data_IF_828710011688
#
_entry.id   IF_828710011688
#
_cell.length_a   1.000
_cell.length_b   1.000
_cell.length_c   1.000
_cell.angle_alpha   90.00
_cell.angle_beta   90.00
_cell.angle_gamma   90.00
#
_symmetry.space_group_name_H-M   'P 1'
#
loop_
_entity.id
_entity.type
_entity.pdbx_description
1 polymer ?
#
# COMPACT_ATOMS: atom_id res chain seq x y z
N UNK A 1 0.26 -8.88 1.96
CA UNK A 1 1.60 -9.61 2.80
C UNK A 1 1.95 -10.69 2.62
N UNK A 2 1.59 -11.59 2.17
CA UNK A 2 2.12 -12.84 1.42
C UNK A 2 3.18 -12.58 0.13
N UNK A 3 2.82 -12.09 -0.54
CA UNK A 3 2.81 -11.44 -1.75
C UNK A 3 4.83 -11.16 -1.39
N UNK A 4 4.54 -10.04 -0.77
CA UNK A 4 5.63 -9.14 -0.49
C UNK A 4 6.82 -10.05 0.31
N UNK A 5 5.89 -10.76 1.59
CA UNK A 5 6.66 -11.43 2.24
C UNK A 5 7.52 -12.45 1.55
N UNK A 6 6.71 -13.47 0.60
CA UNK A 6 7.56 -14.27 -0.24
C UNK A 6 8.51 -13.79 -1.11
N UNK A 7 8.16 -12.53 -1.60
CA UNK A 7 9.67 -11.84 -2.57
C UNK A 7 11.14 -11.68 -1.28
N UNK A 8 10.76 -11.25 0.17
CA UNK A 8 11.63 -10.74 0.78
C UNK A 8 12.34 -11.98 1.46
N UNK A 9 11.76 -12.98 1.46
CA UNK A 9 12.12 -14.28 2.39
C UNK A 9 13.02 -15.27 1.14
N UNK A 10 12.83 -14.76 0.05
CA UNK A 10 13.65 -15.74 -1.22
C UNK A 10 14.34 -14.28 -1.50
N UNK A 11 14.90 -13.38 -1.19
CA UNK A 11 15.48 -12.37 -2.01
C UNK A 11 16.84 -12.21 -0.87
N UNK A 12 16.04 -11.75 0.16
CA UNK A 12 16.56 -11.06 1.06
C UNK A 12 16.95 -11.81 1.99
N UNK A 13 16.48 -12.42 2.73
CA UNK A 13 17.11 -14.00 3.39
C UNK A 13 17.51 -15.13 3.34
N UNK A 14 17.10 -15.65 2.04
CA UNK A 14 17.56 -16.82 1.59
C UNK A 14 19.07 -16.25 0.70
N UNK A 15 18.69 -15.25 -0.37
CA UNK A 15 19.35 -15.38 -1.56
C UNK A 15 20.65 -13.71 -1.07
N UNK A 16 20.54 -13.54 0.39
CA UNK A 16 21.21 -12.44 1.30
C UNK A 16 21.28 -11.37 0.15
N UNK A 17 20.11 -11.02 -0.89
CA UNK A 17 20.34 -9.97 -1.45
C UNK A 17 20.95 -9.98 -2.90
N UNK A 18 21.96 -11.27 -3.43
CA UNK A 18 22.44 -11.41 -4.47
C UNK A 18 21.28 -11.23 -5.26
N UNK A 19 22.07 -10.34 -6.80
CA UNK A 19 21.10 -9.84 -7.31
C UNK A 19 20.40 -8.37 -7.65
N UNK A 20 20.37 -8.19 -6.31
CA UNK A 20 20.12 -6.85 -6.01
C UNK A 20 21.34 -5.25 -5.95
N UNK A 21 21.00 -4.30 -6.14
CA UNK A 21 22.00 -3.16 -6.51
C UNK A 21 23.36 -3.47 -5.91
N UNK A 22 24.40 -3.32 -5.94
CA UNK A 22 25.81 -3.41 -5.57
C UNK A 22 26.09 -2.76 -3.75
N UNK A 23 25.51 -1.62 -3.30
CA UNK A 23 25.46 -0.50 -2.67
C UNK A 23 24.45 -0.99 -1.52
N UNK A 24 23.48 -2.12 -1.97
CA UNK A 24 22.21 -2.32 -1.00
C UNK A 24 23.00 -3.91 -0.53
N UNK A 25 23.52 -4.69 -1.36
CA UNK A 25 24.38 -6.10 -1.00
C UNK A 25 25.41 -5.80 -0.53
N UNK A 26 26.63 -4.87 0.10
CA UNK A 26 27.47 -4.40 0.66
C UNK A 26 27.57 -3.75 1.98
N UNK A 27 26.47 -2.98 1.83
CA UNK A 27 25.36 -2.13 2.90
C UNK A 27 25.15 -2.96 4.22
N UNK A 28 24.44 -2.23 4.75
CA UNK A 28 22.99 -2.82 5.67
C UNK A 28 22.77 -4.40 6.03
N UNK A 29 22.68 -4.67 4.58
CA UNK A 29 22.32 -6.01 4.47
C UNK A 29 23.19 -7.23 5.07
N UNK A 30 24.98 -6.81 5.24
CA UNK A 30 25.57 -7.34 5.72
C UNK A 30 26.04 -7.55 7.27
N UNK A 31 25.36 -6.71 7.73
CA UNK A 31 25.54 -6.62 9.16
C UNK A 31 24.15 -7.23 9.68
N UNK A 32 24.58 -7.20 11.20
CA UNK A 32 23.58 -7.90 12.18
C UNK A 32 21.79 -7.79 12.26
N UNK A 33 21.92 -5.91 11.86
CA UNK A 33 20.28 -5.04 11.62
C UNK A 33 19.88 -6.06 10.59
N UNK A 34 20.61 -6.98 9.73
CA UNK A 34 19.43 -7.49 8.96
C UNK A 34 19.07 -9.32 9.14
N UNK A 35 19.39 -9.46 10.21
CA UNK A 35 18.99 -10.68 11.43
C UNK A 35 17.63 -9.92 11.86
N UNK A 36 18.03 -9.06 12.63
CA UNK A 36 16.96 -7.95 13.29
C UNK A 36 15.84 -7.78 12.62
N UNK A 37 15.68 -7.34 11.43
CA UNK A 37 14.82 -6.64 10.89
C UNK A 37 13.91 -8.07 10.39
N UNK A 38 14.43 -9.12 9.92
CA UNK A 38 14.20 -10.40 8.89
C UNK A 38 13.29 -10.99 10.45
N UNK A 39 13.71 -11.01 11.55
CA UNK A 39 12.75 -11.44 12.80
C UNK A 39 12.35 -10.52 13.44
N UNK A 40 12.11 -9.82 13.32
CA UNK A 40 10.76 -8.33 13.34
C UNK A 40 9.79 -8.21 12.22
N UNK A 41 9.75 -8.82 11.25
CA UNK A 41 8.85 -9.07 9.92
C UNK A 41 8.67 -10.95 10.49
N UNK A 42 8.88 -11.92 10.68
CA UNK A 42 8.70 -12.95 11.18
C UNK A 42 7.28 -12.76 12.25
N UNK A 43 8.16 -11.98 13.49
CA UNK A 43 7.69 -11.94 14.78
C UNK A 43 5.84 -11.45 14.26
N UNK A 44 5.83 -10.22 13.01
CA UNK A 44 4.89 -9.39 13.06
C UNK A 44 4.06 -10.31 12.21
N UNK A 45 4.15 -11.26 11.13
CA UNK A 45 3.42 -12.17 10.43
C UNK A 45 2.83 -13.40 11.39
N UNK A 46 3.72 -13.68 11.91
CA UNK A 46 3.18 -14.67 13.37
C UNK A 46 2.46 -14.78 14.33
N UNK A 47 2.31 -13.15 14.85
CA UNK A 47 1.27 -12.53 15.65
C UNK A 47 0.11 -12.33 14.81
N UNK A 48 0.05 -11.79 13.65
CA UNK A 48 -1.41 -11.14 13.07
C UNK A 48 -1.97 -12.16 12.46
N UNK A 49 -1.09 -13.12 12.58
CA UNK A 49 -1.84 -14.86 11.64
C UNK A 49 -2.55 -15.63 12.69
N UNK A 50 -2.17 -15.60 13.89
CA UNK A 50 -2.53 -16.40 15.33
C UNK A 50 -4.09 -15.26 15.40
N UNK A 51 -4.08 -14.34 15.28
CA UNK A 51 -5.11 -13.12 15.31
C UNK A 51 -6.16 -13.37 14.07
N UNK A 52 -5.78 -13.78 13.04
CA UNK A 52 -7.04 -13.62 12.05
C UNK A 52 -7.22 -15.46 11.97
N UNK A 53 -7.94 -15.19 12.70
CA UNK A 53 -9.45 -16.59 12.85
C UNK A 53 -9.61 -17.22 11.54
N UNK A 54 -10.42 -18.45 10.89
CA UNK A 54 -10.74 -18.73 10.15
C UNK A 54 -12.48 -17.58 10.00
N UNK A 55 -12.84 -17.23 10.52
CA UNK A 55 -13.96 -16.65 10.34
C UNK A 55 -13.75 -15.28 9.50
N UNK A 56 -12.40 -14.64 9.65
CA UNK A 56 -11.85 -13.61 9.31
C UNK A 56 -11.70 -13.68 7.98
N UNK A 57 -10.93 -15.29 7.16
CA UNK A 57 -10.58 -15.63 6.08
C UNK A 57 -12.07 -16.01 5.73
N UNK A 58 -12.73 -16.34 6.01
CA UNK A 58 -14.37 -16.95 5.68
C UNK A 58 -15.28 -15.69 5.53
N UNK A 59 -14.38 -14.39 5.63
CA UNK A 59 -15.09 -13.22 4.91
C UNK A 59 -15.69 -13.87 3.03
N UNK A 60 -15.88 -14.83 2.98
CA UNK A 60 -17.41 -15.16 2.18
C UNK A 60 -17.63 -13.97 1.69
N UNK A 61 -17.53 -14.10 0.46
CA UNK A 61 -17.61 -12.99 -0.41
C UNK A 61 -18.94 -12.51 -0.87
N UNK A 62 -19.43 -12.29 0.35
CA UNK A 62 -20.94 -12.13 0.33
C UNK A 62 -21.47 -11.16 -0.82
N UNK A 63 -22.10 -11.21 -1.46
CA UNK A 63 -21.84 -10.39 -2.95
C UNK A 63 -22.32 -9.14 -2.59
N UNK A 64 -20.14 -8.54 -3.07
CA UNK A 64 -20.35 -7.34 -2.84
C UNK A 64 -20.94 -6.18 -3.12
N UNK A 65 -21.60 -6.66 -4.60
CA UNK A 65 -22.36 -5.98 -4.99
C UNK A 65 -24.04 -5.89 -3.95
N UNK A 66 -24.41 -6.72 -3.07
CA UNK A 66 -25.36 -6.35 -2.33
C UNK A 66 -25.38 -5.37 -1.48
N UNK A 67 -23.77 -5.61 -0.80
CA UNK A 67 -24.15 -4.26 -0.05
C UNK A 67 -23.49 -2.77 -0.15
N UNK A 68 -23.17 -2.62 -1.65
CA UNK A 68 -23.75 -1.68 -2.13
C UNK A 68 -25.08 -0.84 -2.11
N UNK A 69 -25.00 0.75 -1.77
CA UNK A 69 -25.77 1.33 -1.82
C UNK A 69 -26.08 2.49 -2.95
N UNK A 70 -27.66 2.88 -2.95
CA UNK A 70 -27.94 4.03 -3.81
C UNK A 70 -27.65 5.46 -3.46
N UNK A 71 -27.02 6.30 -3.35
CA UNK A 71 -27.17 8.14 -3.36
C UNK A 71 -26.70 8.67 -5.26
N UNK A 72 -27.49 8.64 -5.33
CA UNK A 72 -26.95 10.01 -6.43
C UNK A 72 -26.18 11.06 -6.60
N UNK A 73 -26.39 11.31 -5.58
CA UNK A 73 -25.44 13.02 -5.09
C UNK A 73 -23.51 12.38 -4.35
N UNK A 74 -23.82 11.23 -4.00
CA UNK A 74 -22.40 10.97 -3.40
C UNK A 74 -21.69 10.67 -4.52
N UNK A 75 -22.07 9.49 -5.42
CA UNK A 75 -22.00 9.07 -6.25
C UNK A 75 -21.49 9.63 -7.77
N UNK A 76 -22.20 10.55 -7.99
CA UNK A 76 -22.05 11.61 -9.05
C UNK A 76 -21.16 12.93 -8.54
N UNK A 77 -20.99 13.49 -7.61
CA UNK A 77 -20.13 14.56 -6.82
C UNK A 77 -18.55 13.62 -6.93
N UNK A 78 -18.86 12.10 -6.09
CA UNK A 78 -17.05 11.80 -6.13
C UNK A 78 -16.67 11.02 -7.57
N UNK A 79 -17.45 11.42 -8.50
CA UNK A 79 -16.89 10.66 -9.64
C UNK A 79 -16.51 12.26 -10.44
N UNK A 80 -17.43 13.56 -10.50
CA UNK A 80 -16.82 14.59 -10.59
C UNK A 80 -15.95 14.94 -10.26
N UNK A 81 -15.52 15.06 -8.87
CA UNK A 81 -14.27 15.24 -7.74
C UNK A 81 -13.17 13.90 -8.56
N UNK A 82 -13.13 12.98 -9.25
CA UNK A 82 -12.10 12.24 -9.83
C UNK A 82 -11.47 13.11 -10.72
N UNK A 83 -12.77 12.67 -11.59
CA UNK A 83 -12.44 13.54 -13.04
C UNK A 83 -11.46 15.26 -12.87
N UNK A 84 -11.46 15.66 -11.77
CA UNK A 84 -11.10 17.06 -11.33
C UNK A 84 -9.50 16.62 -11.19
N UNK A 85 -9.44 15.48 -10.01
CA UNK A 85 -8.21 15.18 -9.56
C UNK A 85 -7.45 14.58 -10.91
N UNK A 86 -7.92 13.96 -11.64
CA UNK A 86 -7.19 13.51 -13.00
C UNK A 86 -6.84 14.37 -14.44
N UNK A 87 -7.58 15.63 -14.41
CA UNK A 87 -7.30 16.47 -14.74
C UNK A 87 -6.01 17.53 -14.28
N UNK A 88 -5.96 17.47 -13.24
CA UNK A 88 -4.82 18.07 -12.18
C UNK A 88 -3.74 17.44 -12.70
N UNK A 89 -4.08 15.99 -12.77
CA UNK A 89 -2.57 14.97 -12.94
C UNK A 89 -2.04 15.34 -13.70
N UNK A 90 -2.87 15.53 -15.22
CA UNK A 90 -2.07 15.62 -16.37
C UNK A 90 -1.76 17.12 -16.73
N UNK A 91 -1.89 18.33 -15.72
CA UNK A 91 -2.08 19.42 -15.90
C UNK A 91 -0.60 19.85 -14.93
N UNK A 92 -0.36 19.44 -13.52
CA UNK A 92 0.60 19.41 -13.15
C UNK A 92 1.84 19.08 -12.87
N UNK A 93 1.66 17.09 -13.59
CA UNK A 93 3.01 17.05 -14.20
C UNK A 93 3.77 17.30 -14.69
N UNK A 94 5.14 17.96 -14.52
CA UNK A 94 6.05 18.85 -15.25
C UNK A 94 6.68 17.12 -16.33
N UNK A 95 6.42 17.49 -17.80
CA UNK A 95 7.16 15.97 -18.21
C UNK A 95 8.41 15.77 -18.48
N UNK A 96 9.27 14.98 -18.06
CA UNK A 96 10.36 14.43 -18.11
C UNK A 96 10.08 12.48 -18.93
N UNK A 97 10.48 12.74 -20.37
CA UNK A 97 10.08 11.55 -21.03
C UNK A 97 11.23 10.55 -20.38
N UNK A 98 10.95 9.70 -19.93
CA UNK A 98 11.79 8.39 -19.87
C UNK A 98 13.06 8.68 -18.21
N UNK A 99 12.76 9.57 -17.31
CA UNK A 99 12.85 9.19 -15.85
C UNK A 99 11.85 9.14 -15.20
N UNK A 100 12.04 8.33 -13.80
CA UNK A 100 11.13 7.50 -13.48
C UNK A 100 11.17 9.33 -12.27
N UNK A 101 10.03 9.86 -11.91
CA UNK A 101 9.35 10.28 -11.38
C UNK A 101 8.32 9.55 -10.36
N UNK A 102 8.76 9.55 -8.82
CA UNK A 102 7.99 9.02 -7.83
C UNK A 102 6.83 10.49 -7.63
N UNK A 103 5.33 9.77 -7.75
CA UNK A 103 4.22 11.14 -7.25
C UNK A 103 4.67 11.08 -6.20
N UNK A 104 4.51 11.45 -5.35
CA UNK A 104 4.63 11.96 -3.78
C UNK A 104 3.39 12.94 -3.64
N UNK A 105 2.74 13.12 -4.31
CA UNK A 105 1.46 14.36 -4.01
C UNK A 105 0.41 13.11 -3.02
N UNK A 106 0.25 13.56 -2.08
CA UNK A 106 -0.94 12.35 -1.73
C UNK A 106 -2.61 12.28 -1.94
N UNK A 107 -2.54 13.60 -2.89
CA UNK A 107 -3.97 13.42 -3.62
C UNK A 107 -4.45 12.51 -4.72
N UNK A 108 -3.45 11.79 -5.21
CA UNK A 108 -3.48 10.37 -5.73
C UNK A 108 -3.46 9.18 -5.32
N UNK A 109 -3.07 9.14 -4.23
CA UNK A 109 -3.62 8.12 -3.30
C UNK A 109 -4.72 8.36 -2.40
N UNK A 110 -5.31 9.43 -2.35
CA UNK A 110 -6.72 9.54 -1.24
C UNK A 110 -7.82 9.29 -2.75
N UNK A 111 -7.31 9.63 -4.02
CA UNK A 111 -8.30 9.18 -5.42
C UNK A 111 -8.82 7.89 -5.13
N UNK A 112 -8.21 7.01 -4.62
CA UNK A 112 -8.76 5.85 -4.14
C UNK A 112 -9.77 5.96 -3.12
N UNK A 113 -9.42 6.53 -2.45
CA UNK A 113 -11.00 6.47 -1.11
C UNK A 113 -12.40 6.50 -1.79
N UNK A 114 -12.02 8.39 -2.41
CA UNK A 114 -13.33 8.87 -3.14
C UNK A 114 -13.71 7.49 -4.32
N UNK A 115 -13.39 6.98 -5.02
CA UNK A 115 -13.27 5.92 -5.96
C UNK A 115 -14.40 4.81 -5.34
N UNK A 116 -13.93 4.32 -4.23
CA UNK A 116 -14.54 3.33 -3.25
C UNK A 116 -15.67 3.89 -2.95
N UNK A 117 -15.43 5.09 -2.27
CA UNK A 117 -17.23 5.67 -1.85
C UNK A 117 -18.09 6.16 -3.24
N UNK A 118 -17.38 6.18 -4.58
CA UNK A 118 -18.07 6.39 -5.56
C UNK A 118 -18.79 5.04 -5.96
N UNK A 119 -17.97 3.92 -5.80
CA UNK A 119 -18.55 3.14 -6.60
C UNK A 119 -19.40 2.23 -5.60
N UNK A 120 -19.04 2.47 -4.22
CA UNK A 120 -19.80 2.04 -2.89
C UNK A 120 -21.54 2.55 -2.97
N UNK A 121 -21.81 3.93 -3.29
CA UNK A 121 -22.65 4.58 -3.50
C UNK A 121 -23.24 4.38 -4.92
N UNK A 122 -23.13 4.02 -5.85
CA UNK A 122 -23.54 3.85 -7.52
C UNK A 122 -24.20 2.33 -7.72
N UNK A 123 -24.72 2.05 -6.51
CA UNK A 123 -25.65 0.94 -6.87
C UNK A 123 -26.72 1.04 -7.98
N UNK A 124 -27.04 0.18 -8.81
CA UNK A 124 -27.83 0.45 -10.16
C UNK A 124 -27.38 1.30 -11.02
N UNK A 125 -26.19 1.92 -10.85
CA UNK A 125 -25.99 3.29 -11.77
C UNK A 125 -25.37 2.97 -12.99
N UNK A 126 -25.15 2.61 -14.09
CA UNK A 126 -24.11 1.63 -14.97
C UNK A 126 -23.46 2.53 -15.62
N UNK A 127 -23.67 3.79 -15.74
CA UNK A 127 -23.49 4.85 -16.02
C UNK A 127 -22.10 5.57 -15.66
N UNK A 128 -22.11 5.23 -13.92
CA UNK A 128 -21.39 6.23 -13.11
C UNK A 128 -19.90 4.67 -13.08
N UNK A 129 -20.57 3.33 -13.24
CA UNK A 129 -19.48 2.34 -13.07
C UNK A 129 -18.77 2.36 -14.68
N UNK A 130 -19.18 2.69 -15.75
CA UNK A 130 -18.47 3.05 -17.08
C UNK A 130 -17.62 4.50 -16.89
N UNK A 131 -17.87 5.43 -16.40
CA UNK A 131 -17.03 6.23 -15.60
C UNK A 131 -16.15 6.07 -14.88
N UNK A 132 -16.09 5.08 -13.94
CA UNK A 132 -14.96 4.73 -12.99
C UNK A 132 -14.09 3.60 -14.03
N UNK A 133 -14.83 3.13 -15.06
CA UNK A 133 -13.89 2.04 -15.53
C UNK A 133 -12.77 3.25 -16.19
N UNK A 134 -14.05 4.52 -17.61
CA UNK A 134 -12.92 5.43 -18.16
C UNK A 134 -11.70 6.02 -17.01
N UNK A 135 -12.16 6.74 -15.76
CA UNK A 135 -11.09 6.82 -14.75
C UNK A 135 -10.09 5.82 -15.02
N UNK A 136 -10.48 4.83 -14.40
CA UNK A 136 -9.41 3.95 -14.34
C UNK A 136 -8.24 3.61 -15.26
N UNK A 137 -8.90 3.73 -16.47
CA UNK A 137 -7.98 3.75 -17.68
C UNK A 137 -7.09 4.97 -18.01
N UNK A 138 -7.50 6.25 -17.73
CA UNK A 138 -7.46 7.58 -17.82
C UNK A 138 -6.15 7.70 -16.77
N UNK A 139 -5.90 7.14 -15.39
CA UNK A 139 -5.36 7.02 -14.23
C UNK A 139 -3.95 6.60 -14.62
N UNK A 140 -4.15 4.89 -14.90
CA UNK A 140 -3.39 3.89 -15.43
C UNK A 140 -2.42 4.19 -16.78
N UNK A 141 -2.78 4.92 -17.42
CA UNK A 141 -2.18 6.08 -19.01
C UNK A 141 -0.99 6.75 -18.01
N UNK A 142 -1.77 7.93 -17.31
CA UNK A 142 -1.07 8.54 -17.03
C UNK A 142 0.47 8.28 -16.18
N UNK A 143 -0.30 7.84 -15.03
CA UNK A 143 0.69 7.16 -14.13
C UNK A 143 1.70 5.96 -14.57
N UNK A 144 1.25 5.30 -15.87
CA UNK A 144 2.46 4.68 -16.38
C UNK A 144 3.37 5.13 -17.18
N UNK A 145 2.84 6.41 -17.52
CA UNK A 145 3.31 7.41 -18.39
C UNK A 145 4.85 8.11 -17.69
N UNK A 146 4.58 8.01 -16.56
CA UNK A 146 5.80 8.83 -15.56
C UNK A 146 6.52 7.52 -14.70
N UNK A 147 5.76 6.52 -15.18
CA UNK A 147 6.46 5.15 -14.39
C UNK A 147 6.06 5.03 -12.72
N UNK A 148 5.00 5.61 -12.73
CA UNK A 148 4.93 5.24 -11.09
C UNK A 148 3.75 4.03 -11.00
N UNK A 149 4.40 2.73 -10.92
CA UNK A 149 3.51 1.56 -10.95
C UNK A 149 2.98 1.18 -9.62
N UNK A 150 3.18 1.66 -8.40
CA UNK A 150 2.72 1.20 -7.01
C UNK A 150 1.25 1.52 -7.02
N UNK A 151 0.21 3.62 -7.48
CA UNK A 151 -0.57 3.75 -7.34
C UNK A 151 -1.26 2.76 -8.61
N UNK A 152 -0.55 2.57 -9.75
CA UNK A 152 -1.77 1.89 -10.51
C UNK A 152 -2.09 0.18 -10.11
N UNK A 153 -0.97 0.05 -9.32
CA UNK A 153 -1.26 -1.44 -8.59
C UNK A 153 -2.58 -1.82 -7.35
N UNK A 154 -2.32 0.04 -6.62
CA UNK A 154 -3.59 -0.46 -5.85
C UNK A 154 -4.99 -0.11 -6.38
N UNK A 155 -5.13 0.59 -7.57
CA UNK A 155 -5.93 0.83 -8.68
C UNK A 155 -6.55 -0.23 -9.11
N UNK A 156 -5.95 -1.21 -9.62
CA UNK A 156 -5.94 -2.81 -10.29
C UNK A 156 -6.52 -3.16 -9.62
N UNK A 157 -6.22 -3.56 -8.00
CA UNK A 157 -6.48 -4.55 -6.96
C UNK A 157 -7.91 -3.94 -6.54
N UNK A 158 -8.46 -2.46 -6.44
CA UNK A 158 -9.99 -1.71 -6.30
C UNK A 158 -10.41 -2.40 -7.22
N UNK A 159 -10.30 -2.26 -8.46
CA UNK A 159 -11.10 -2.94 -9.77
C UNK A 159 -11.24 -4.20 -9.36
N UNK A 160 -10.33 -4.94 -8.96
CA UNK A 160 -10.41 -6.12 -9.46
C UNK A 160 -11.37 -6.90 -7.93
N UNK A 161 -11.07 -5.85 -7.01
CA UNK A 161 -11.78 -6.45 -5.65
C UNK A 161 -13.48 -5.79 -5.47
N UNK A 162 -13.90 -4.36 -6.54
CA UNK A 162 -15.19 -3.77 -6.99
C UNK A 162 -15.78 -5.10 -7.78
N UNK A 163 -15.17 -4.95 -8.70
CA UNK A 163 -16.11 -5.70 -10.40
C UNK A 163 -15.25 -7.20 -10.80
N UNK A 164 -14.42 -8.09 -10.02
CA UNK A 164 -13.85 -9.14 -10.03
C UNK A 164 -14.14 -9.83 -8.83
N UNK A 165 -14.57 -9.64 -7.81
CA UNK A 165 -14.56 -10.11 -6.35
C UNK A 165 -14.99 -11.82 -6.75
N UNK A 166 -15.96 -12.75 -7.46
CA UNK A 166 -16.23 -13.76 -7.56
C UNK A 166 -14.79 -14.45 -8.03
N UNK A 167 -14.43 -13.51 -8.64
CA UNK A 167 -12.72 -14.78 -8.95
C UNK A 167 -11.51 -14.50 -7.91
N UNK A 168 -11.67 -13.89 -6.80
CA UNK A 168 -11.20 -13.55 -5.89
C UNK A 168 -11.07 -15.16 -5.15
N UNK A 169 -10.54 -16.23 -5.21
CA UNK A 169 -10.42 -16.98 -3.99
C UNK A 169 -9.10 -17.65 -3.61
N UNK A 170 -8.95 -18.22 -2.31
CA UNK A 170 -7.56 -18.43 -2.22
C UNK A 170 -6.67 -19.32 -3.60
N UNK A 171 -6.99 -19.95 -4.30
CA UNK A 171 -6.47 -20.25 -5.24
C UNK A 171 -5.89 -19.37 -6.23
N UNK A 172 -7.15 -18.29 -6.62
CA UNK A 172 -6.40 -17.07 -7.86
C UNK A 172 -5.55 -16.32 -7.08
N UNK A 173 -5.91 -16.21 -5.71
CA UNK A 173 -4.62 -15.50 -4.79
C UNK A 173 -3.29 -15.83 -4.95
N UNK A 174 -3.72 -17.43 -4.42
CA UNK A 174 -1.42 -17.83 -4.69
C UNK A 174 -1.82 -17.36 -6.01
N UNK A 175 -2.05 -18.07 -7.22
CA UNK A 175 -1.67 -17.88 -8.72
C UNK A 175 -1.12 -16.54 -8.99
N UNK A 176 -2.02 -15.39 -8.46
CA UNK A 176 -1.34 -13.71 -8.71
C UNK A 176 -0.43 -13.34 -7.82
N UNK A 177 -0.04 -14.22 -6.52
CA UNK A 177 1.03 -14.49 -6.05
C UNK A 177 2.07 -15.35 -6.84
N UNK A 178 2.36 -16.02 -7.02
CA UNK A 178 3.33 -16.26 -7.54
C UNK A 178 3.72 -16.18 -9.15
N UNK A 179 2.84 -15.95 -9.84
CA UNK A 179 3.01 -15.03 -11.40
C UNK A 179 3.00 -13.90 -11.65
N UNK A 180 2.80 -13.45 -10.22
CA UNK A 180 2.30 -11.41 -10.41
C UNK A 180 4.17 -11.40 -10.42
N UNK A 181 4.94 -12.16 -9.33
CA UNK A 181 5.79 -11.77 -9.39
C UNK A 181 6.84 -11.69 -10.51
N UNK A 182 6.90 -12.65 -11.07
CA UNK A 182 7.64 -12.89 -12.78
C UNK A 182 6.79 -12.01 -13.54
N UNK A 183 5.75 -11.52 -13.42
CA UNK A 183 5.01 -10.47 -14.47
C UNK A 183 5.67 -9.36 -14.04
N UNK A 184 5.62 -9.19 -13.27
CA UNK A 184 6.36 -7.65 -12.68
C UNK A 184 7.69 -7.31 -12.94
N UNK A 185 8.40 -8.31 -12.71
CA UNK A 185 9.98 -8.33 -13.32
C UNK A 185 10.12 -8.54 -14.87
N UNK A 186 9.15 -8.97 -15.87
CA UNK A 186 9.08 -9.29 -17.18
C UNK A 186 8.83 -7.39 -17.46
N UNK A 187 7.96 -7.04 -16.63
CA UNK A 187 7.94 -5.46 -17.25
C UNK A 187 8.36 -4.49 -16.73
N UNK A 188 9.13 -4.95 -15.63
CA UNK A 188 10.65 -4.20 -15.38
C UNK A 188 11.58 -4.01 -16.45
N UNK A 189 12.52 -5.52 -16.70
CA UNK A 189 13.36 -5.88 -17.43
C UNK A 189 12.80 -5.28 -19.09
N UNK A 190 11.81 -5.24 -19.57
CA UNK A 190 11.63 -5.39 -20.87
C UNK A 190 11.38 -3.74 -21.41
N UNK A 191 11.39 -3.04 -20.08
CA UNK A 191 11.49 -1.30 -20.55
C UNK A 191 12.65 -1.07 -20.55
N UNK A 192 13.59 -1.67 -19.38
CA UNK A 192 15.20 -1.30 -19.27
C UNK A 192 15.98 -1.79 -20.20
N UNK A 193 15.62 -2.97 -21.42
CA UNK A 193 15.90 -3.37 -22.51
C UNK A 193 15.37 -3.44 -23.61
N UNK A 194 14.70 -2.84 -24.02
CA UNK A 194 14.23 -2.62 -24.85
C UNK A 194 14.40 -3.19 -26.39
N UNK A 195 15.48 -2.92 -26.51
CA UNK A 195 16.47 -3.37 -27.84
C UNK A 195 16.55 -4.72 -27.44
N UNK A 196 16.76 -5.48 -26.78
CA UNK A 196 17.35 -7.07 -26.07
C UNK A 196 16.58 -8.33 -26.34
N UNK A 197 17.41 -9.21 -27.12
CA UNK A 197 16.56 -10.04 -27.84
C UNK A 197 15.85 -10.84 -26.83
N UNK A 198 14.83 -11.45 -27.03
CA UNK A 198 13.82 -12.27 -25.94
C UNK A 198 14.55 -13.24 -25.36
N UNK A 199 15.50 -13.97 -25.88
CA UNK A 199 16.73 -15.13 -24.80
C UNK A 199 16.91 -14.11 -23.72
N UNK A 200 17.37 -13.15 -23.86
CA UNK A 200 18.56 -12.41 -23.06
C UNK A 200 17.22 -11.88 -21.72
N UNK A 201 15.69 -11.83 -22.33
CA UNK A 201 14.70 -10.65 -21.46
C UNK A 201 14.39 -12.29 -20.49
N UNK A 202 14.35 -13.59 -21.06
CA UNK A 202 14.12 -14.96 -20.46
C UNK A 202 15.13 -15.16 -19.23
N UNK A 203 16.38 -15.16 -19.97
CA UNK A 203 17.59 -15.27 -19.08
C UNK A 203 17.70 -14.34 -17.80
N UNK A 204 17.38 -13.45 -18.05
CA UNK A 204 17.12 -12.35 -17.26
C UNK A 204 16.27 -12.61 -15.62
N UNK A 205 15.09 -12.40 -16.57
CA UNK A 205 13.99 -13.13 -15.47
C UNK A 205 14.14 -14.34 -14.69
N UNK A 206 14.91 -15.53 -15.07
CA UNK A 206 15.06 -16.87 -14.61
C UNK A 206 16.07 -16.36 -13.49
N UNK A 207 17.08 -15.60 -13.98
CA UNK A 207 18.12 -15.01 -12.98
C UNK A 207 17.62 -14.14 -11.88
N UNK A 208 16.52 -13.34 -11.75
CA UNK A 208 16.28 -12.33 -11.03
C UNK A 208 14.90 -13.22 -10.67
N UNK A 209 14.52 -14.46 -10.50
CA UNK A 209 13.67 -14.80 -10.05
C UNK A 209 12.14 -14.50 -9.02
N UNK A 210 12.21 -14.67 -7.93
CA UNK A 210 11.48 -13.86 -6.92
C UNK A 210 11.97 -12.47 -6.38
N UNK A 211 12.77 -11.84 -7.50
CA UNK A 211 12.94 -10.74 -6.78
C UNK A 211 11.62 -9.89 -7.38
N UNK A 212 11.86 -8.88 -6.49
CA UNK A 212 10.84 -7.67 -6.56
C UNK A 212 11.79 -5.57 -5.91
N UNK A 213 12.30 -5.88 -7.07
CA UNK A 213 12.95 -4.12 -7.07
C UNK A 213 12.15 -3.53 -5.51
N UNK A 214 10.77 -2.97 -6.11
CA UNK A 214 9.99 -2.27 -4.88
C UNK A 214 10.09 -2.81 -3.89
N UNK A 215 9.80 -4.67 -3.15
CA UNK A 215 10.21 -5.11 -2.13
C UNK A 215 11.48 -5.13 -1.43
N UNK A 216 12.59 -5.32 -2.50
CA UNK A 216 13.42 -5.18 -1.64
C UNK A 216 13.99 -3.54 -0.85
N UNK A 217 13.85 -2.94 -2.09
CA UNK A 217 13.98 -1.24 -2.08
C UNK A 217 13.62 -1.07 -0.33
N UNK A 218 12.21 -1.09 -0.32
CA UNK A 218 11.62 -1.22 1.08
C UNK A 218 11.95 -1.92 2.12
N UNK A 219 12.60 -3.07 1.71
CA UNK A 219 13.47 -4.09 2.68
C UNK A 219 14.99 -2.91 3.11
N UNK A 220 15.58 -3.00 2.39
CA UNK A 220 17.17 -2.01 2.88
C UNK A 220 16.53 -0.86 3.81
N UNK A 221 15.39 0.08 2.84
CA UNK A 221 14.87 0.99 3.97
C UNK A 221 14.18 0.81 5.44
N UNK A 222 13.89 -0.52 5.77
CA UNK A 222 14.01 -1.19 6.74
C UNK A 222 14.98 -1.71 7.85
N UNK A 223 15.72 -1.51 7.47
CA UNK A 223 17.02 -2.05 7.32
C UNK A 223 17.99 -0.77 8.50
N UNK A 224 17.64 0.52 7.47
CA UNK A 224 17.83 2.18 7.86
C UNK A 224 16.87 2.45 9.10
N UNK A 225 15.67 2.21 9.04
CA UNK A 225 14.76 2.68 10.21
C UNK A 225 15.51 1.57 11.44
N UNK A 226 15.31 0.06 10.94
CA UNK A 226 15.29 -0.82 12.22
C UNK A 226 16.99 0.02 12.95
N UNK A 227 18.16 0.78 12.10
CA UNK A 227 19.25 1.11 12.93
C UNK A 227 18.91 1.91 14.11
N UNK A 228 17.94 3.02 13.83
CA UNK A 228 17.51 3.82 14.59
C UNK A 228 17.61 3.97 15.87
N UNK A 229 16.86 2.31 16.31
CA UNK A 229 16.72 1.89 17.69
C UNK A 229 18.24 2.19 18.30
N UNK A 230 19.60 1.96 17.62
CA UNK A 230 20.88 1.99 18.47
C UNK A 230 21.63 3.03 18.29
N UNK A 231 21.20 4.20 17.14
CA UNK A 231 21.65 5.05 16.87
C UNK A 231 20.66 6.46 17.83
N UNK A 232 19.61 6.24 18.15
CA UNK A 232 19.18 7.91 18.55
C UNK A 232 18.79 7.59 20.50
N UNK A 233 19.44 8.83 21.13
CA UNK A 233 19.37 8.67 22.23
C UNK A 233 17.85 8.96 22.93
N UNK A 234 16.53 9.48 21.83
CA UNK A 234 15.95 9.55 22.41
C UNK A 234 14.57 8.66 21.52
N UNK A 235 14.34 7.45 22.33
CA UNK A 235 13.03 7.30 21.15
C UNK A 235 11.39 7.44 21.44
N UNK A 236 11.43 8.29 22.62
CA UNK A 236 10.35 9.12 22.81
C UNK A 236 10.21 10.08 22.13
N UNK A 237 10.89 11.00 21.35
CA UNK A 237 10.81 11.73 20.22
C UNK A 237 10.41 11.60 18.93
N UNK A 238 10.89 9.87 18.77
CA UNK A 238 10.85 9.43 17.43
C UNK A 238 9.26 8.74 17.39
N UNK A 239 8.61 8.74 18.47
CA UNK A 239 7.20 8.24 18.69
C UNK A 239 6.41 9.36 18.73
N UNK A 240 6.61 10.31 19.37
CA UNK A 240 6.04 11.54 19.32
C UNK A 240 5.91 12.08 17.63
N UNK A 241 6.81 12.33 17.21
CA UNK A 241 7.08 12.78 15.97
C UNK A 241 6.30 12.31 15.07
N UNK A 242 6.24 10.81 15.12
CA UNK A 242 5.61 9.69 14.06
C UNK A 242 3.97 9.85 14.23
N UNK A 243 3.65 10.00 15.67
CA UNK A 243 2.73 10.19 15.61
C UNK A 243 1.49 11.63 15.92
N UNK A 244 2.63 12.41 15.80
CA UNK A 244 2.45 13.83 15.37
C UNK A 244 2.05 13.64 13.84
N UNK A 245 2.69 13.09 12.87
CA UNK A 245 2.34 13.34 11.62
C UNK A 245 1.35 12.35 11.05
N UNK A 246 0.96 11.63 11.45
CA UNK A 246 -0.57 10.81 11.27
C UNK A 246 -1.57 11.76 11.75
N UNK A 247 -1.02 12.52 12.65
CA UNK A 247 -2.46 13.86 13.10
C UNK A 247 -1.73 14.93 12.26
N UNK A 248 -1.05 14.91 11.31
CA UNK A 248 -0.63 16.42 10.45
C UNK A 248 -0.10 17.43 11.24
N UNK A 249 0.81 16.97 12.22
CA UNK A 249 1.87 17.87 13.19
C UNK A 249 3.15 17.05 12.26
N UNK A 250 3.54 18.53 11.60
CA UNK A 250 5.25 17.77 11.09
C UNK A 250 6.22 18.52 12.04
N UNK A 251 7.60 17.68 12.08
CA UNK A 251 8.71 17.84 13.05
C UNK A 251 9.94 17.06 12.51
N UNK A 252 11.06 17.28 12.46
CA UNK A 252 12.46 16.32 12.17
C UNK A 252 11.98 14.84 12.25
N UNK A 253 11.43 14.25 13.26
CA UNK A 253 11.44 12.80 13.60
C UNK A 253 9.83 12.00 12.87
N UNK A 254 9.19 13.05 12.21
CA UNK A 254 7.98 12.72 11.28
C UNK A 254 7.68 11.45 10.26
N UNK A 255 9.20 11.54 9.67
CA UNK A 255 9.62 10.57 8.84
C UNK A 255 10.77 9.96 9.26
N UNK A 256 10.83 8.90 9.80
CA UNK A 256 11.94 7.84 10.41
C UNK A 256 12.70 7.73 8.92
N UNK A 257 12.43 7.48 7.65
CA UNK A 257 13.20 7.09 6.44
C UNK A 257 13.93 8.26 6.38
N UNK A 258 13.06 9.94 6.51
CA UNK A 258 14.27 10.96 6.20
C UNK A 258 14.44 11.13 6.92
N UNK A 259 14.52 10.85 8.26
CA UNK A 259 15.42 11.05 9.46
C UNK A 259 16.34 10.50 10.04
N UNK A 260 16.65 8.77 9.33
CA UNK A 260 17.53 7.78 9.35
C UNK A 260 18.90 8.76 7.80
N UNK A 261 18.33 9.11 6.86
CA UNK A 261 18.97 9.69 5.86
C UNK A 261 19.61 10.76 6.08
N UNK A 262 19.20 11.81 6.52
CA UNK A 262 19.13 13.53 6.56
C UNK A 262 20.35 13.47 8.33
N UNK A 263 20.63 12.53 9.18
CA UNK A 263 21.60 12.40 10.15
C UNK A 263 22.47 11.30 10.08
N UNK A 264 22.28 10.72 9.58
CA UNK A 264 22.87 9.90 9.59
C UNK A 264 23.91 9.21 7.77
N UNK A 265 25.04 9.28 7.71
CA UNK A 265 25.64 8.98 6.11
C UNK A 265 25.31 7.74 6.02
N UNK A 266 25.59 6.69 6.83
CA UNK A 266 25.33 5.49 6.61
C UNK A 266 23.35 4.56 6.53
N UNK A 267 22.94 5.68 6.99
CA UNK A 267 21.44 5.27 6.63
C UNK A 267 20.92 5.69 5.47
N UNK A 268 21.21 4.84 4.46
CA UNK A 268 20.89 5.62 3.15
C UNK A 268 19.12 4.80 3.09
N UNK A 269 18.31 5.68 3.18
CA UNK A 269 17.00 5.47 2.71
C UNK A 269 15.93 6.36 1.51
N UNK A 270 15.83 6.20 0.30
CA UNK A 270 15.03 7.05 -0.96
C UNK A 270 13.72 7.18 -0.39
N UNK A 271 13.11 6.71 1.06
CA UNK A 271 11.60 5.89 1.27
C UNK A 271 11.32 4.68 1.20
N UNK A 272 10.35 4.39 2.62
CA UNK A 272 9.79 2.92 2.42
C UNK A 272 10.21 2.48 3.93
N UNK A 273 9.82 1.75 4.57
CA UNK A 273 10.01 0.75 5.66
C UNK A 273 9.22 -0.46 5.68
N UNK A 274 9.45 -1.02 6.31
CA UNK A 274 8.12 -2.14 6.32
C UNK A 274 7.81 -1.99 7.64
N UNK A 275 6.39 -2.56 7.84
CA UNK A 275 5.59 -1.86 9.28
C UNK A 275 6.06 -1.94 10.35
N UNK A 276 6.77 -3.72 10.74
CA UNK A 276 7.58 -4.22 11.41
C UNK A 276 9.23 -3.29 12.26
N UNK A 277 9.59 -2.46 11.06
CA UNK A 277 10.77 -1.93 11.20
C UNK A 277 10.45 0.06 12.26
N UNK A 278 9.82 0.14 11.94
CA UNK A 278 8.85 1.32 12.55
C UNK A 278 8.82 1.25 13.91
N UNK A 279 8.26 -0.25 14.19
CA UNK A 279 7.88 -0.31 15.81
C UNK A 279 8.94 -0.64 16.92
N UNK A 280 9.97 -1.32 15.26
CA UNK A 280 11.69 -1.49 16.25
C UNK A 280 11.97 -0.23 16.46
N UNK A 281 12.54 0.61 15.52
CA UNK A 281 13.21 2.13 16.35
C UNK A 281 12.62 2.85 16.93
N UNK A 282 11.15 2.15 17.83
CA UNK A 282 10.66 2.88 19.15
C UNK A 282 10.88 2.27 19.68
N UNK A 283 11.29 0.95 20.33
CA UNK A 283 11.34 0.49 21.28
C UNK A 283 11.30 -1.23 21.26
N UNK A 284 12.34 -1.76 20.11
CA UNK A 284 12.85 -3.43 19.93
C UNK A 284 11.56 -3.83 19.80
N UNK A 285 11.89 -5.12 20.11
CA UNK A 285 11.03 -6.18 19.64
C UNK A 285 10.01 -6.42 20.73
N UNK A 286 9.97 -5.94 21.61
CA UNK A 286 8.40 -5.69 22.63
C UNK A 286 7.69 -4.57 21.45
N UNK A 287 8.16 -2.96 21.10
CA UNK A 287 7.63 -2.42 20.43
C UNK A 287 7.14 -3.30 18.78
N UNK A 288 7.85 -4.16 19.13
CA UNK A 288 7.21 -4.83 17.47
C UNK A 288 6.05 -5.80 17.69
N UNK A 289 6.01 -6.72 18.86
CA UNK A 289 5.33 -7.37 19.24
C UNK A 289 4.24 -6.80 19.39
N UNK A 290 4.17 -4.82 20.25
CA UNK A 290 2.68 -3.93 20.20
C UNK A 290 2.18 -3.72 19.11
N UNK A 291 2.79 -3.31 18.29
CA UNK A 291 2.56 -2.96 16.89
C UNK A 291 1.72 -4.60 16.04
N UNK A 292 2.08 -5.42 16.05
CA UNK A 292 1.40 -6.87 15.86
C UNK A 292 0.04 -6.65 16.11
N UNK A 293 -0.30 -6.85 17.45
CA UNK A 293 -1.13 -6.76 17.98
C UNK A 293 -1.96 -5.76 17.46
N UNK A 294 -2.01 -4.60 17.78
CA UNK A 294 -2.64 -3.57 17.30
C UNK A 294 -2.83 -3.85 16.03
N UNK A 295 -2.03 -4.47 14.96
CA UNK A 295 -2.28 -4.55 13.60
C UNK A 295 -3.33 -5.21 13.68
N UNK A 296 -2.97 -6.39 14.32
CA UNK A 296 -4.07 -7.66 14.32
C UNK A 296 -5.79 -7.77 15.13
N UNK A 297 -5.53 -6.82 16.19
CA UNK A 297 -6.53 -6.25 16.11
C UNK A 297 -7.46 -5.25 15.12
N UNK A 298 -6.71 -4.31 14.72
CA UNK A 298 -7.35 -3.30 13.30
C UNK A 298 -8.24 -4.16 12.31
N UNK A 299 -7.05 -5.15 11.83
CA UNK A 299 -7.88 -5.96 10.57
C UNK A 299 -8.81 -6.82 11.28
N UNK A 300 -9.07 -7.73 12.35
CA UNK A 300 -9.95 -8.23 12.85
C UNK A 300 -11.25 -7.53 12.96
N UNK A 301 -11.12 -6.13 13.50
CA UNK A 301 -12.54 -5.34 14.25
C UNK A 301 -12.96 -4.81 12.61
N UNK A 302 -11.61 -4.12 11.63
CA UNK A 302 -12.46 -4.43 10.23
C UNK A 302 -13.19 -5.27 9.40
N UNK A 303 -12.59 -6.63 9.73
CA UNK A 303 -12.92 -6.92 8.48
C UNK A 303 -14.57 -7.81 8.84
N UNK A 304 -14.03 -7.74 10.54
CA UNK A 304 -15.51 -8.66 11.15
C UNK A 304 -16.70 -7.44 11.58
N UNK A 305 -16.35 -6.49 10.69
CA UNK A 305 -17.35 -4.89 10.92
C UNK A 305 -18.67 -5.61 9.83
N UNK A 306 -19.75 -4.69 10.50
CA UNK A 306 -20.74 -4.65 9.33
C UNK A 306 -20.91 -4.61 8.12
N UNK A 307 -21.63 -5.23 6.91
CA UNK A 307 -21.42 -5.01 5.83
C UNK A 307 -21.66 -3.30 5.34
N UNK A 308 -22.06 -2.98 6.14
CA UNK A 308 -21.81 -1.26 5.82
C UNK A 308 -20.84 -0.34 6.03
N UNK A 309 -19.45 -1.03 6.70
CA UNK A 309 -18.40 -0.79 6.75
C UNK A 309 -17.63 -1.08 5.46
N UNK A 310 -18.04 -1.79 4.38
CA UNK A 310 -17.51 -2.73 3.26
C UNK A 310 -16.09 -1.49 2.82
N UNK A 311 -16.35 -0.08 2.39
CA UNK A 311 -15.19 0.68 1.91
C UNK A 311 -13.94 0.23 2.84
N UNK A 312 -14.06 0.22 4.09
CA UNK A 312 -12.93 0.09 5.21
C UNK A 312 -12.55 -1.06 4.79
N UNK A 313 -12.81 -2.44 4.73
CA UNK A 313 -12.58 -3.37 4.55
C UNK A 313 -11.71 -3.32 3.15
N UNK A 314 -12.12 -2.67 1.78
CA UNK A 314 -11.47 -2.92 0.81
C UNK A 314 -10.37 -2.02 0.70
N UNK A 315 -10.33 -0.53 1.31
CA UNK A 315 -9.36 0.01 1.37
C UNK A 315 -8.36 -0.59 1.99
N UNK A 316 -8.67 -1.15 3.47
CA UNK A 316 -7.32 -1.94 3.79
C UNK A 316 -6.35 -2.96 2.95
N UNK A 317 -7.47 -3.31 2.23
CA UNK A 317 -6.73 -4.47 1.25
C UNK A 317 -6.12 -4.10 0.18
N UNK A 318 -6.42 -2.93 -0.68
CA UNK A 318 -5.95 -2.37 -1.34
C UNK A 318 -4.63 -1.41 -1.07
N UNK A 319 -5.01 -0.73 0.32
CA UNK A 319 -3.39 0.34 0.59
C UNK A 319 -2.57 -0.87 1.20
N UNK A 320 -2.44 -2.46 0.96
CA UNK A 320 -1.50 -3.13 1.85
C UNK A 320 0.00 -2.78 1.55
N UNK A 321 0.01 -2.27 0.35
CA UNK A 321 1.34 -1.95 -0.50
C UNK A 321 1.73 -0.79 -0.06
N UNK A 322 1.17 0.10 0.50
CA UNK A 322 1.29 1.26 0.88
C UNK A 322 1.87 1.09 2.56
N UNK A 323 0.72 0.72 3.58
CA UNK A 323 0.54 0.69 4.67
C UNK A 323 2.30 -0.44 5.56
N UNK A 324 2.09 -1.53 4.27
CA UNK A 324 3.08 -2.81 5.12
C UNK A 324 4.31 -2.51 4.34
N UNK A 325 4.25 -1.58 2.93
CA UNK A 325 5.74 -1.79 2.43
C UNK A 325 6.30 -0.59 2.46
N UNK A 326 6.12 0.91 2.79
CA UNK A 326 6.69 1.91 2.21
C UNK A 326 6.13 2.94 4.02
N UNK A 327 5.19 3.32 4.62
CA UNK A 327 4.83 3.93 5.26
C UNK A 327 3.65 3.67 6.37
N UNK A 328 4.02 3.16 7.47
CA UNK A 328 2.59 2.89 8.47
C UNK A 328 1.63 3.65 8.58
N UNK A 329 2.21 5.42 8.46
CA UNK A 329 0.84 6.80 8.26
C UNK A 329 -0.01 6.11 7.42
N UNK A 330 0.25 6.18 6.26
CA UNK A 330 -0.87 5.33 5.52
C UNK A 330 -1.96 4.64 5.92
N UNK A 331 -1.49 3.61 7.13
CA UNK A 331 -2.77 2.36 7.95
C UNK A 331 -3.30 4.04 8.59
N UNK A 332 -2.90 4.71 9.41
CA UNK A 332 -3.48 5.20 10.67
C UNK A 332 -4.10 6.54 9.86
N UNK A 333 -3.27 6.94 9.06
CA UNK A 333 -4.15 8.52 8.49
C UNK A 333 -4.82 8.30 7.10
N UNK A 334 -3.89 7.40 6.48
CA UNK A 334 -5.31 7.26 5.13
C UNK A 334 -6.42 5.94 5.56
N UNK A 335 -5.70 5.29 5.88
CA UNK A 335 -6.98 4.01 6.12
C UNK A 335 -8.18 4.28 7.40
N UNK A 336 -7.88 4.31 8.77
CA UNK A 336 -8.40 5.31 9.93
C UNK A 336 -9.27 5.93 9.49
N UNK A 337 -8.06 7.38 9.60
CA UNK A 337 -8.82 8.88 9.72
C UNK A 337 -9.43 9.19 8.43
N UNK A 338 -8.68 9.46 7.32
CA UNK A 338 -9.52 9.79 6.19
C UNK A 338 -10.70 8.83 6.00
N UNK A 339 -10.38 7.82 5.48
CA UNK A 339 -11.84 7.01 5.54
C UNK A 339 -12.93 7.22 6.57
N UNK A 340 -12.49 7.27 7.54
CA UNK A 340 -13.55 7.63 8.62
C UNK A 340 -14.19 9.69 8.25
N UNK A 341 -13.30 10.48 7.85
CA UNK A 341 -13.97 11.31 7.35
C UNK A 341 -14.66 11.58 6.47
N UNK A 342 -14.03 11.19 5.31
CA UNK A 342 -15.39 10.41 4.28
C UNK A 342 -16.42 9.97 4.35
N UNK A 343 -16.52 8.61 5.43
CA UNK A 343 -17.84 7.96 5.48
C UNK A 343 -18.59 8.97 6.22
N UNK A 344 -18.12 9.84 7.41
CA UNK A 344 -19.09 10.99 7.87
C UNK A 344 -19.68 11.46 7.23
N UNK A 345 -18.91 12.33 6.25
CA UNK A 345 -19.52 13.28 5.09
C UNK A 345 -20.61 12.77 4.21
N UNK A 346 -20.42 11.37 4.05
CA UNK A 346 -21.09 10.86 3.13
C UNK A 346 -22.20 10.28 4.24
N UNK A 347 -22.33 9.98 5.62
CA UNK A 347 -23.39 9.92 6.25
C UNK A 347 -24.18 11.64 6.65
N UNK A 348 -23.55 12.37 6.58
CA UNK A 348 -24.19 13.51 6.66
C UNK A 348 -25.44 14.09 5.12
N UNK A 349 -24.26 13.26 4.63
CA UNK A 349 -25.45 13.66 2.97
C UNK A 349 -26.39 12.87 3.03
N UNK A 350 -26.15 11.41 3.17
CA UNK A 350 -27.35 10.61 3.56
C UNK A 350 -28.80 11.17 4.28
N UNK A 351 -28.00 11.70 5.32
CA UNK A 351 -29.66 12.18 6.09
C UNK A 351 -30.41 13.01 5.68
N UNK A 352 -29.40 14.12 4.81
CA UNK A 352 -29.87 15.33 4.70
C UNK A 352 -30.89 14.97 3.79
N UNK A 353 -30.35 14.41 2.29
CA UNK A 353 -31.25 13.40 1.77
C UNK A 353 -32.44 13.25 1.73
N UNK A 354 -32.66 11.87 2.74
CA UNK A 354 -33.48 11.82 3.79
C UNK A 354 -34.71 12.19 3.81
N UNK A 355 -34.14 13.44 4.50
CA UNK A 355 -35.06 14.36 5.38
C UNK A 355 -36.03 15.32 4.54
N UNK A 356 -35.54 15.30 3.02
CA UNK A 356 -35.68 16.27 2.09
C UNK A 356 -37.07 15.59 1.56
N UNK A 357 -36.93 14.22 1.64
CA UNK A 357 -38.17 13.51 0.68
C UNK A 357 -39.29 13.06 1.76
N UNK A 358 -38.98 13.12 2.95
CA UNK A 358 -40.06 13.25 4.26
C UNK A 358 -41.18 14.69 4.20
N UNK A 359 -40.66 15.68 4.19
CA UNK A 359 -41.41 16.93 4.06
C UNK A 359 -41.72 16.84 2.12
#
# INVERSE_FOLDING_TARGET
MAFINISLGYTDCIMLGRGVSEWQSVGLRLNEINVVCAKSILLTIVIVNIMITKKVLLFKVENIQECRRKNNIISLGGLILLYVILIYSFISQSYSFGKYESVTNPIFEYSLIILCFTWYYSKEMKWIDYGIWIYFFGFSINFLRIGDRSSVYMLVVLMAICYFYKLINVRTIGLVILVGIPITNFIAIFRDHLFSSFSDIIIQLVTRGLYVDTVSWAYYGSLAISMLYERVGSHLELIVGFWGRVIGIESQYSSLAIYARTNYSDLYNLGGGIYSSFFYAFGGYISVIIGAVILGIIIRKIMMSHRKYLPFKVLLIVYVFRWYLYDMTTLYRGVLIFVSLVYLVCLTIEQTVRHKIKC
#
